data_IF_052848251673
#
_entry.id   IF_052848251673
#
_cell.length_a   1.000
_cell.length_b   1.000
_cell.length_c   1.000
_cell.angle_alpha   90.00
_cell.angle_beta   90.00
_cell.angle_gamma   90.00
#
_symmetry.space_group_name_H-M   'P 1'
#
loop_
_entity.id
_entity.type
_entity.pdbx_description
1 polymer ?
#
# COMPACT_ATOMS: atom_id res chain seq x y z
N UNK A 1 -29.81 6.73 -15.04
CA UNK A 1 -28.04 6.42 -15.06
C UNK A 1 -27.93 7.81 -13.44
N UNK A 2 -27.88 7.05 -12.15
CA UNK A 2 -26.97 8.34 -11.44
C UNK A 2 -25.85 7.32 -10.87
N UNK A 3 -24.59 7.76 -11.37
CA UNK A 3 -23.03 7.24 -11.10
C UNK A 3 -22.75 8.14 -9.66
N UNK A 4 -23.03 8.31 -8.62
CA UNK A 4 -22.65 9.58 -7.70
C UNK A 4 -22.71 8.92 -5.89
N UNK A 5 -22.99 7.79 -6.01
CA UNK A 5 -22.87 7.46 -4.65
C UNK A 5 -21.43 6.17 -4.21
N UNK A 6 -20.25 6.22 -5.00
CA UNK A 6 -19.24 5.14 -4.14
C UNK A 6 -18.43 5.43 -4.48
N UNK A 7 -17.59 6.52 -4.04
CA UNK A 7 -16.66 7.19 -4.01
C UNK A 7 -15.81 7.54 -2.70
N UNK A 8 -16.79 7.16 -1.50
CA UNK A 8 -16.09 7.76 -0.37
C UNK A 8 -14.91 6.89 0.64
N UNK A 9 -14.50 5.99 -0.39
CA UNK A 9 -12.98 5.11 0.08
C UNK A 9 -11.81 4.31 -0.88
N UNK A 10 -12.03 5.58 -1.35
CA UNK A 10 -10.76 5.81 -2.47
C UNK A 10 -9.42 6.89 -1.86
N UNK A 11 -8.55 6.84 -0.88
CA UNK A 11 -7.77 7.72 -0.53
C UNK A 11 -6.41 7.39 -0.94
N UNK A 12 -5.99 7.53 -1.92
CA UNK A 12 -4.92 7.39 -2.17
C UNK A 12 -4.44 8.14 -3.70
N UNK A 13 -5.01 8.37 -5.18
CA UNK A 13 -5.05 7.94 -6.34
C UNK A 13 -5.02 9.93 -6.81
N UNK A 14 -5.13 10.74 -6.48
CA UNK A 14 -5.47 12.19 -6.44
C UNK A 14 -4.59 13.45 -5.85
N UNK A 15 -3.74 13.46 -4.98
CA UNK A 15 -3.21 14.46 -4.36
C UNK A 15 -1.52 14.39 -4.53
N UNK A 16 -0.82 15.02 -5.80
CA UNK A 16 0.20 15.26 -5.72
C UNK A 16 0.62 16.46 -4.11
N UNK A 17 1.49 15.91 -3.74
CA UNK A 17 2.12 16.58 -2.50
C UNK A 17 1.76 17.41 -1.69
N UNK A 18 1.05 16.63 -0.82
CA UNK A 18 0.83 17.72 0.25
C UNK A 18 1.44 17.82 0.79
N UNK A 19 2.24 19.03 1.77
CA UNK A 19 2.76 18.72 3.11
C UNK A 19 1.85 18.15 4.35
N UNK A 20 1.81 16.83 4.76
CA UNK A 20 1.35 16.79 5.82
C UNK A 20 1.80 16.79 7.22
N UNK A 21 0.92 16.92 7.95
CA UNK A 21 0.90 17.19 9.00
C UNK A 21 1.03 15.60 9.58
N UNK A 22 2.43 14.89 9.97
CA UNK A 22 2.89 13.42 10.29
C UNK A 22 1.42 12.58 11.32
N UNK A 23 0.66 12.30 10.60
CA UNK A 23 0.06 10.80 11.08
C UNK A 23 1.07 9.91 11.20
N UNK A 24 1.11 9.01 12.28
CA UNK A 24 1.83 7.85 12.62
C UNK A 24 1.68 6.76 12.27
N UNK A 25 0.89 6.64 10.94
CA UNK A 25 0.24 5.45 10.46
C UNK A 25 0.99 5.04 9.39
N UNK A 26 1.22 3.87 9.49
CA UNK A 26 2.39 3.20 8.91
C UNK A 26 2.36 3.29 7.09
N UNK A 27 3.53 3.50 6.25
CA UNK A 27 2.97 4.08 5.00
C UNK A 27 3.83 2.80 4.22
N UNK A 28 3.80 2.59 3.39
CA UNK A 28 3.86 2.19 2.15
C UNK A 28 5.60 1.82 1.86
N UNK A 29 6.07 2.63 2.41
CA UNK A 29 7.68 2.62 2.27
C UNK A 29 8.40 2.09 3.33
N UNK A 30 7.26 1.88 4.60
CA UNK A 30 7.54 1.61 5.99
C UNK A 30 7.41 0.18 5.92
N UNK A 31 6.59 -0.86 5.58
CA UNK A 31 6.11 -1.65 4.75
C UNK A 31 7.49 -2.31 4.09
N UNK A 32 7.06 -1.61 2.82
CA UNK A 32 8.88 -1.84 2.16
C UNK A 32 10.35 -2.12 2.51
N UNK A 33 10.35 -1.24 3.09
CA UNK A 33 11.32 -1.62 3.93
C UNK A 33 11.92 -2.65 5.13
N UNK A 34 10.96 -2.86 5.64
CA UNK A 34 10.64 -4.30 6.57
C UNK A 34 10.68 -5.43 5.81
N UNK A 35 9.85 -5.34 5.23
CA UNK A 35 9.91 -6.23 3.84
C UNK A 35 10.99 -6.86 3.11
N UNK A 36 11.92 -5.80 2.98
CA UNK A 36 13.48 -5.68 2.04
C UNK A 36 13.20 -5.91 0.43
N UNK A 37 11.87 -4.99 0.30
CA UNK A 37 11.28 -4.97 -0.88
C UNK A 37 11.30 -3.65 -1.76
N UNK A 38 11.11 -3.76 -3.19
CA UNK A 38 10.74 -2.19 -3.42
C UNK A 38 8.95 -1.47 -3.42
N UNK A 39 8.83 -0.29 -3.54
CA UNK A 39 7.43 0.14 -3.41
C UNK A 39 6.89 -0.90 -4.50
N UNK A 40 6.98 -0.45 -5.46
CA UNK A 40 6.52 -1.53 -6.52
C UNK A 40 6.19 -2.84 -6.29
N UNK A 41 6.89 -3.58 -5.51
CA UNK A 41 6.33 -4.93 -5.38
C UNK A 41 5.29 -4.87 -4.22
N UNK A 42 5.38 -3.90 -2.82
CA UNK A 42 4.36 -3.66 -2.03
C UNK A 42 3.19 -3.26 -2.83
N UNK A 43 3.48 -2.33 -3.62
CA UNK A 43 2.02 -2.20 -4.67
C UNK A 43 1.45 -3.32 -5.62
N UNK A 44 2.31 -3.79 -6.06
CA UNK A 44 1.86 -5.61 -6.94
C UNK A 44 1.44 -6.28 -5.70
N UNK A 45 1.43 -6.17 -4.66
CA UNK A 45 0.91 -7.09 -3.40
C UNK A 45 -0.23 -6.58 -3.16
N UNK A 46 -0.71 -5.33 -2.96
CA UNK A 46 -1.76 -4.82 -2.69
C UNK A 46 -2.72 -4.99 -3.52
N UNK A 47 -2.61 -4.87 -4.84
CA UNK A 47 -3.34 -5.08 -6.31
C UNK A 47 -3.61 -6.70 -6.38
N UNK A 48 -2.92 -7.64 -5.75
CA UNK A 48 -3.30 -8.87 -6.35
C UNK A 48 -2.49 -9.41 -7.21
N UNK A 49 -1.23 -8.95 -7.58
CA UNK A 49 -0.76 -9.06 -8.86
C UNK A 49 0.12 -10.56 -8.62
N UNK A 50 0.09 -11.69 -10.01
CA UNK A 50 0.93 -13.08 -9.70
C UNK A 50 2.21 -12.97 -10.05
N UNK A 51 2.84 -11.69 -10.02
CA UNK A 51 3.92 -11.77 -10.41
C UNK A 51 5.10 -11.45 -9.49
N UNK A 52 4.80 -12.16 -7.94
CA UNK A 52 5.29 -12.02 -6.71
C UNK A 52 5.44 -13.69 -6.11
N UNK A 53 6.76 -13.90 -5.92
CA UNK A 53 7.42 -15.29 -5.46
C UNK A 53 6.31 -15.37 -4.09
N UNK A 54 5.72 -16.39 -3.82
CA UNK A 54 5.44 -17.06 -2.78
C UNK A 54 6.17 -15.86 -1.44
N UNK A 55 7.21 -16.46 -1.26
CA UNK A 55 7.86 -16.23 -0.15
C UNK A 55 8.45 -14.26 -0.13
N UNK A 56 7.98 -13.99 -1.06
CA UNK A 56 8.03 -12.73 -0.87
C UNK A 56 6.33 -11.86 -0.01
N UNK A 57 5.36 -12.64 -0.93
CA UNK A 57 4.11 -12.02 -0.63
C UNK A 57 3.91 -12.35 1.05
N UNK A 58 4.69 -13.73 1.62
CA UNK A 58 4.92 -14.09 3.55
C UNK A 58 5.32 -12.76 4.09
N UNK A 59 6.80 -12.62 3.03
CA UNK A 59 7.65 -11.37 4.27
C UNK A 59 6.91 -10.38 3.82
N UNK A 60 5.93 -9.48 2.65
CA UNK A 60 5.10 -8.66 2.97
C UNK A 60 4.04 -8.64 3.88
N UNK A 61 3.15 -9.29 3.94
CA UNK A 61 1.85 -10.21 4.90
C UNK A 61 2.65 -9.76 6.63
N UNK A 62 3.68 -10.34 6.85
CA UNK A 62 4.20 -10.34 8.20
C UNK A 62 4.95 -8.76 8.31
N UNK A 63 5.37 -8.10 7.62
CA UNK A 63 5.35 -6.91 7.97
C UNK A 63 4.46 -5.76 7.90
N UNK A 64 3.33 -6.24 7.58
CA UNK A 64 2.06 -5.41 7.61
C UNK A 64 1.47 -5.47 8.72
N UNK A 65 1.85 -7.33 9.35
CA UNK A 65 1.38 -7.23 10.81
C UNK A 65 1.75 -6.37 12.09
N UNK A 66 3.39 -6.09 12.02
CA UNK A 66 4.14 -5.81 12.60
C UNK A 66 4.53 -3.97 12.87
N UNK A 67 3.49 -3.28 11.59
CA UNK A 67 3.80 -2.08 11.76
C UNK A 67 2.46 -1.86 11.80
#
# INVERSE_FOLDING_TARGET
MPQLLALADRPFFLYGNVPMMVSNLPTIHDVAVRAGCSKSTVSRFLNGSELIAAETRTRIAEAIVQL
#
